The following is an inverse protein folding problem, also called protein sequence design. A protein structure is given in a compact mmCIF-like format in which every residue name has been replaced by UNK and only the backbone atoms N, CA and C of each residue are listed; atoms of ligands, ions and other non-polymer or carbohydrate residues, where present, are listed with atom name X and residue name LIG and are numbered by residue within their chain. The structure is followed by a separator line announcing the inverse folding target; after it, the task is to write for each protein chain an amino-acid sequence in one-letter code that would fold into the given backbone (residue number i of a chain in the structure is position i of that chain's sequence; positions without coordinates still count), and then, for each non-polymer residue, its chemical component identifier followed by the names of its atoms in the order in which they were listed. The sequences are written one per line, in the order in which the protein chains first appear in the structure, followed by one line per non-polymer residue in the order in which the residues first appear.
data_IF_818529740748
#
_entry.id   IF_818529740748
#
_cell.length_a   1.000
_cell.length_b   1.000
_cell.length_c   1.000
_cell.angle_alpha   90.00
_cell.angle_beta   90.00
_cell.angle_gamma   90.00
#
_symmetry.space_group_name_H-M   'P 1'
#
loop_
_entity.id
_entity.type
_entity.pdbx_description
1 polymer ?
#
# COMPACT_ATOMS: atom_id res chain seq x y z
N UNK A 1 -32.39 16.98 -63.73
CA UNK A 1 -31.86 17.68 -62.59
C UNK A 1 -30.20 16.97 -62.33
N UNK A 2 -29.49 17.94 -61.80
CA UNK A 2 -27.85 17.05 -61.67
C UNK A 2 -27.37 17.49 -59.84
N UNK A 3 -26.94 15.71 -59.71
CA UNK A 3 -26.87 15.71 -58.26
C UNK A 3 -25.50 16.30 -58.36
N UNK A 4 -25.57 17.01 -56.99
CA UNK A 4 -24.04 17.72 -57.17
C UNK A 4 -23.16 16.96 -56.05
N UNK A 5 -22.36 15.74 -56.69
CA UNK A 5 -21.57 15.08 -56.22
C UNK A 5 -20.50 15.72 -55.11
N UNK A 6 -20.16 17.59 -55.52
CA UNK A 6 -19.37 18.25 -55.38
C UNK A 6 -20.20 18.77 -53.34
N UNK A 7 -21.63 18.58 -53.42
CA UNK A 7 -22.00 18.94 -52.33
C UNK A 7 -22.18 18.12 -51.35
N UNK A 8 -22.05 16.74 -51.72
CA UNK A 8 -21.96 15.26 -50.82
C UNK A 8 -20.64 15.51 -50.22
N UNK A 9 -20.03 15.72 -51.31
CA UNK A 9 -18.41 15.92 -50.53
C UNK A 9 -18.08 16.45 -49.70
N UNK A 10 -18.61 17.95 -49.65
CA UNK A 10 -18.45 19.02 -49.28
C UNK A 10 -19.42 18.54 -47.61
N UNK A 11 -19.96 18.21 -47.57
CA UNK A 11 -20.80 17.70 -46.45
C UNK A 11 -19.87 17.05 -45.52
N UNK A 12 -19.27 15.87 -46.24
CA UNK A 12 -17.92 14.65 -45.67
C UNK A 12 -17.12 15.46 -44.88
N UNK A 13 -16.54 16.29 -46.17
CA UNK A 13 -15.42 17.34 -44.90
C UNK A 13 -15.63 17.98 -44.16
N UNK A 14 -16.87 18.33 -43.75
CA UNK A 14 -17.57 19.46 -43.16
C UNK A 14 -17.57 18.64 -41.46
N UNK A 15 -18.04 17.49 -41.50
CA UNK A 15 -18.15 16.37 -40.67
C UNK A 15 -16.99 15.81 -40.25
N UNK A 16 -16.23 15.53 -41.30
CA UNK A 16 -15.06 15.05 -40.37
C UNK A 16 -13.51 16.17 -39.56
N UNK A 17 -14.32 17.39 -40.71
CA UNK A 17 -13.30 18.53 -39.65
C UNK A 17 -14.18 19.05 -38.24
N UNK A 18 -15.36 18.76 -38.16
CA UNK A 18 -15.76 19.35 -36.55
C UNK A 18 -15.32 17.56 -35.64
N UNK A 19 -15.29 16.29 -36.14
CA UNK A 19 -14.49 15.56 -35.73
C UNK A 19 -13.40 15.81 -35.04
N UNK A 20 -13.13 16.04 -36.11
CA UNK A 20 -10.84 16.15 -35.29
C UNK A 20 -11.24 17.60 -34.71
N UNK A 21 -11.93 18.71 -34.97
CA UNK A 21 -12.02 19.66 -33.50
C UNK A 21 -12.41 19.05 -32.26
N UNK A 22 -13.24 18.57 -32.38
CA UNK A 22 -13.84 17.87 -31.05
C UNK A 22 -12.93 17.07 -30.46
N UNK A 23 -12.36 15.98 -31.19
CA UNK A 23 -10.91 15.28 -30.79
C UNK A 23 -9.43 16.06 -29.89
N UNK A 24 -9.36 17.27 -30.88
CA UNK A 24 -8.08 17.80 -30.46
C UNK A 24 -8.78 18.92 -29.42
N UNK A 25 -10.07 19.06 -29.52
CA UNK A 25 -10.22 19.85 -27.95
C UNK A 25 -10.43 19.15 -26.43
N UNK A 26 -10.92 17.82 -26.97
CA UNK A 26 -10.52 16.48 -25.65
C UNK A 26 -9.23 16.38 -25.36
N UNK A 27 -8.55 16.45 -26.66
CA UNK A 27 -7.41 15.47 -26.27
C UNK A 27 -6.46 16.72 -25.07
N UNK A 28 -7.26 18.31 -25.48
CA UNK A 28 -6.72 19.43 -24.80
C UNK A 28 -6.91 19.28 -23.49
N UNK A 29 -8.63 18.86 -23.19
CA UNK A 29 -8.64 18.85 -21.59
C UNK A 29 -8.50 17.50 -21.27
N UNK A 30 -7.97 16.66 -21.70
CA UNK A 30 -7.11 15.86 -21.01
C UNK A 30 -5.85 16.06 -20.47
N UNK A 31 -5.52 17.37 -21.44
CA UNK A 31 -3.75 17.36 -21.02
C UNK A 31 -3.78 18.33 -20.05
N UNK A 32 -5.08 19.25 -19.39
CA UNK A 32 -5.57 20.32 -18.64
C UNK A 32 -6.53 20.01 -18.08
N UNK A 33 -6.54 18.84 -17.30
CA UNK A 33 -7.56 18.30 -16.40
C UNK A 33 -5.72 18.48 -15.32
N UNK A 34 -5.93 19.50 -14.56
CA UNK A 34 -4.97 19.75 -13.46
C UNK A 34 -5.15 18.34 -12.61
N UNK A 35 -4.20 17.55 -12.96
CA UNK A 35 -4.27 16.28 -11.45
C UNK A 35 -4.47 16.95 -10.09
N UNK A 36 -5.88 16.30 -10.03
CA UNK A 36 -6.34 17.38 -8.67
C UNK A 36 -5.04 17.59 -7.64
N UNK A 37 -5.06 18.31 -7.32
CA UNK A 37 -3.55 19.46 -6.90
C UNK A 37 -4.18 18.58 -5.42
N UNK A 38 -3.47 17.44 -5.01
CA UNK A 38 -3.93 16.70 -3.62
C UNK A 38 -3.38 17.69 -3.18
N UNK A 39 -5.04 18.35 -2.11
CA UNK A 39 -4.98 19.17 -1.20
C UNK A 39 -3.24 19.27 -0.70
N UNK A 40 -2.93 20.33 -1.19
CA UNK A 40 -1.14 20.86 -0.79
C UNK A 40 -1.78 21.11 0.59
N UNK A 41 -1.55 20.42 1.61
CA UNK A 41 -1.79 20.39 3.06
C UNK A 41 -0.50 20.55 3.34
N UNK A 42 0.28 22.18 2.91
CA UNK A 42 1.23 22.21 3.47
C UNK A 42 1.42 22.39 4.96
N UNK A 43 -0.10 22.30 5.89
CA UNK A 43 -0.06 22.55 7.33
C UNK A 43 -0.47 20.79 7.59
N UNK A 44 -0.46 19.94 6.83
CA UNK A 44 -0.79 18.53 7.04
C UNK A 44 0.57 17.67 7.25
N UNK A 45 1.77 17.84 7.33
CA UNK A 45 3.11 17.12 7.29
C UNK A 45 3.40 16.62 8.99
N UNK A 46 2.58 17.14 9.78
CA UNK A 46 2.61 17.43 11.51
C UNK A 46 1.78 16.55 11.83
N UNK A 47 0.61 16.46 10.83
CA UNK A 47 -1.05 15.86 11.77
C UNK A 47 -0.96 14.46 11.44
N UNK A 48 -0.27 13.74 9.99
CA UNK A 48 -0.35 11.97 9.96
C UNK A 48 0.97 11.67 10.81
N UNK A 49 1.81 12.40 11.72
CA UNK A 49 2.85 11.81 12.05
C UNK A 49 2.02 11.55 13.82
N UNK A 50 0.84 11.56 14.51
CA UNK A 50 0.54 11.67 15.40
C UNK A 50 -0.54 10.36 15.75
N UNK A 51 -1.05 9.91 14.40
CA UNK A 51 -1.93 8.82 14.53
C UNK A 51 -1.43 7.54 13.99
N UNK A 52 0.09 7.40 14.17
CA UNK A 52 0.77 5.84 13.82
C UNK A 52 1.40 5.41 15.20
N UNK A 53 0.81 6.68 16.25
CA UNK A 53 0.99 6.02 18.11
C UNK A 53 0.10 6.03 18.60
N UNK A 54 -0.66 4.79 18.20
CA UNK A 54 -1.94 4.42 18.87
C UNK A 54 -0.90 4.02 20.24
N UNK A 55 -1.16 4.74 21.21
CA UNK A 55 -0.47 4.25 22.34
C UNK A 55 -1.26 3.07 23.14
N UNK A 56 -2.11 2.64 22.69
CA UNK A 56 -2.94 1.05 22.75
C UNK A 56 -1.41 -0.04 22.64
N UNK A 57 -1.12 -0.73 23.60
CA UNK A 57 -0.08 -1.78 23.25
C UNK A 57 -0.78 -2.76 22.23
N UNK A 58 0.23 -2.90 21.41
CA UNK A 58 -0.11 -3.79 19.92
C UNK A 58 -0.65 -5.15 20.32
N UNK A 59 -1.73 -5.78 19.84
CA UNK A 59 -2.59 -6.60 20.37
C UNK A 59 -1.81 -7.87 19.56
N UNK A 60 -1.88 -9.46 19.91
CA UNK A 60 -1.57 -10.55 19.32
C UNK A 60 -2.08 -10.65 17.86
N UNK A 61 -1.24 -11.13 16.77
CA UNK A 61 -1.41 -10.91 15.74
C UNK A 61 -2.45 -12.44 15.24
N UNK A 62 -2.48 -13.19 16.39
CA UNK A 62 -3.38 -14.62 16.12
C UNK A 62 -5.41 -14.29 16.01
N UNK A 63 -5.31 -14.86 14.95
CA UNK A 63 -6.92 -14.64 14.40
C UNK A 63 -7.73 -14.80 16.25
N UNK A 64 -9.10 -13.86 16.53
CA UNK A 64 -9.58 -14.05 17.71
C UNK A 64 -8.86 -14.13 18.77
N UNK A 65 -7.53 -13.43 19.16
CA UNK A 65 -6.76 -13.07 20.03
C UNK A 65 -7.16 -11.36 20.55
N UNK A 66 -7.88 -11.18 21.59
CA UNK A 66 -7.23 -9.32 22.10
C UNK A 66 -6.51 -9.56 23.17
N UNK A 67 -5.86 -9.92 23.34
CA UNK A 67 -4.53 -10.43 24.36
C UNK A 67 -3.53 -9.16 23.88
N UNK A 68 -2.81 -8.05 25.22
CA UNK A 68 -2.04 -7.43 24.58
C UNK A 68 -0.45 -8.32 24.01
N UNK A 69 0.48 -7.95 23.36
CA UNK A 69 1.64 -8.57 22.71
C UNK A 69 2.44 -8.35 23.69
N UNK A 70 3.08 -9.42 24.07
CA UNK A 70 4.46 -8.85 24.48
C UNK A 70 5.52 -9.01 24.10
N UNK A 71 5.38 -9.80 22.97
CA UNK A 71 7.00 -10.64 22.07
C UNK A 71 6.64 -9.80 20.89
N UNK A 72 7.93 -9.49 20.09
CA UNK A 72 7.69 -9.60 18.71
C UNK A 72 8.73 -11.07 18.29
N UNK A 73 8.03 -11.78 16.94
CA UNK A 73 8.88 -12.99 16.95
C UNK A 73 9.23 -12.45 15.24
N UNK A 74 10.52 -12.50 15.25
CA UNK A 74 11.13 -12.15 13.81
C UNK A 74 11.41 -13.46 13.63
N UNK A 75 10.75 -13.64 12.30
CA UNK A 75 12.11 -14.73 11.05
C UNK A 75 12.23 -14.17 9.48
N UNK A 76 13.64 -14.81 9.96
CA UNK A 76 13.84 -14.56 8.20
C UNK A 76 14.31 -15.79 7.69
N UNK A 77 13.66 -15.90 6.72
CA UNK A 77 13.42 -17.11 5.54
C UNK A 77 14.23 -16.99 3.81
N UNK A 78 14.76 -18.07 3.52
CA UNK A 78 14.36 -17.90 1.53
C UNK A 78 13.09 -17.96 1.33
N UNK A 79 12.52 -17.22 0.43
CA UNK A 79 11.56 -17.31 -0.68
C UNK A 79 11.37 -19.04 -1.24
N UNK A 80 10.45 -19.39 -1.54
CA UNK A 80 10.44 -20.28 -2.67
C UNK A 80 9.91 -19.99 -3.92
N UNK A 81 9.77 -18.86 -4.41
CA UNK A 81 9.72 -17.99 -5.42
C UNK A 81 11.07 -17.25 -5.73
N UNK A 82 12.06 -17.42 -5.14
CA UNK A 82 13.47 -17.08 -5.57
C UNK A 82 13.80 -15.45 -5.76
N UNK A 83 12.73 -14.62 -4.54
CA UNK A 83 12.82 -13.33 -4.46
C UNK A 83 14.20 -12.70 -4.21
N UNK A 84 14.55 -13.71 -2.97
CA UNK A 84 15.77 -13.67 -1.89
C UNK A 84 15.05 -14.03 -0.81
N UNK A 85 15.72 -13.53 0.68
CA UNK A 85 15.60 -13.32 2.00
C UNK A 85 14.34 -12.65 2.15
N UNK A 86 13.02 -12.78 2.72
CA UNK A 86 12.18 -12.23 3.33
C UNK A 86 12.24 -12.74 4.88
N UNK A 87 11.67 -11.17 5.39
CA UNK A 87 11.92 -10.92 7.18
C UNK A 87 10.46 -10.74 7.02
N UNK A 88 9.52 -11.55 8.31
CA UNK A 88 8.55 -11.96 8.70
C UNK A 88 8.52 -11.22 9.87
N UNK A 89 7.78 -10.00 10.68
CA UNK A 89 7.77 -9.85 11.85
C UNK A 89 5.90 -10.37 12.12
N UNK A 90 6.10 -10.66 13.47
CA UNK A 90 4.63 -11.24 14.24
C UNK A 90 4.78 -10.52 15.60
N UNK A 91 3.59 -10.07 16.47
CA UNK A 91 3.69 -9.76 17.29
C UNK A 91 2.75 -10.38 18.15
N UNK A 92 3.17 -11.01 19.09
CA UNK A 92 2.45 -12.12 19.92
C UNK A 92 2.44 -12.32 21.38
N UNK A 93 1.53 -12.85 21.94
CA UNK A 93 1.01 -12.59 23.50
C UNK A 93 1.90 -14.07 23.97
N UNK A 94 1.96 -13.92 24.96
CA UNK A 94 2.88 -14.96 25.61
C UNK A 94 2.32 -16.46 25.71
N UNK A 95 1.58 -16.83 25.53
CA UNK A 95 0.91 -18.09 24.94
C UNK A 95 1.13 -18.55 24.10
N UNK A 96 1.31 -17.29 22.61
CA UNK A 96 1.07 -18.43 21.25
C UNK A 96 2.55 -17.60 20.90
N UNK A 97 3.44 -16.70 21.87
CA UNK A 97 4.68 -16.82 21.44
C UNK A 97 5.53 -18.39 21.94
N UNK A 98 4.55 -18.80 23.01
CA UNK A 98 5.12 -20.43 23.25
C UNK A 98 4.54 -21.65 22.37
N UNK A 99 3.77 -21.12 21.35
CA UNK A 99 3.14 -22.30 20.52
C UNK A 99 4.54 -21.49 19.45
N UNK A 100 4.77 -20.79 19.20
CA UNK A 100 5.80 -20.58 17.76
C UNK A 100 6.48 -21.24 18.03
N UNK A 101 7.29 -22.30 16.78
CA UNK A 101 8.26 -22.64 16.97
C UNK A 101 9.09 -22.96 15.53
N UNK A 102 10.72 -22.43 15.23
CA UNK A 102 11.22 -22.34 13.90
C UNK A 102 10.48 -23.67 12.91
N UNK A 103 9.72 -23.50 11.68
CA UNK A 103 9.13 -24.57 10.97
C UNK A 103 10.26 -25.18 9.94
N UNK A 104 10.79 -26.04 9.32
CA UNK A 104 11.74 -26.62 7.87
C UNK A 104 12.64 -25.80 8.08
N UNK A 105 13.56 -26.67 9.28
CA UNK A 105 14.96 -26.19 9.47
C UNK A 105 15.70 -27.18 8.55
N UNK A 106 15.16 -28.47 8.00
CA UNK A 106 16.09 -28.83 7.09
C UNK A 106 16.59 -28.54 5.49
N UNK A 107 17.68 -28.35 5.31
CA UNK A 107 18.33 -27.57 4.11
C UNK A 107 18.17 -25.74 4.15
N UNK A 108 18.27 -25.23 5.84
CA UNK A 108 18.08 -24.20 6.12
C UNK A 108 18.88 -22.95 4.95
N UNK A 109 18.72 -22.14 4.14
CA UNK A 109 19.65 -21.15 3.71
C UNK A 109 20.54 -20.71 5.02
N UNK A 110 21.96 -20.46 4.52
CA UNK A 110 22.89 -20.00 5.49
C UNK A 110 22.87 -18.49 6.70
N UNK A 111 21.67 -17.65 6.00
CA UNK A 111 21.42 -16.69 6.62
C UNK A 111 19.99 -16.96 7.42
N UNK A 112 19.74 -18.24 7.79
CA UNK A 112 18.50 -17.84 8.28
C UNK A 112 18.38 -17.59 9.82
N UNK A 113 17.31 -17.09 10.31
CA UNK A 113 17.57 -16.15 11.63
C UNK A 113 16.01 -16.34 11.97
N UNK A 114 15.67 -16.79 13.40
CA UNK A 114 14.55 -16.97 14.21
C UNK A 114 14.98 -16.59 15.45
N UNK A 115 14.65 -15.28 15.89
CA UNK A 115 14.77 -14.65 17.39
C UNK A 115 12.84 -13.53 17.85
N UNK A 116 13.22 -13.70 19.44
CA UNK A 116 12.00 -13.95 19.85
C UNK A 116 12.55 -12.58 20.89
N UNK A 117 12.15 -11.63 20.39
CA UNK A 117 12.69 -10.50 21.64
C UNK A 117 10.70 -9.94 22.61
N UNK A 118 11.53 -9.21 23.44
CA UNK A 118 10.22 -9.30 24.10
C UNK A 118 10.21 -7.61 23.58
N UNK A 119 8.81 -7.45 23.79
CA UNK A 119 8.04 -5.75 23.59
C UNK A 119 8.53 -4.84 24.48
N UNK A 120 9.23 -3.56 24.62
CA UNK A 120 8.65 -3.04 25.67
C UNK A 120 7.67 -2.25 26.05
N UNK A 121 7.67 -2.70 27.25
CA UNK A 121 6.36 -2.77 28.29
C UNK A 121 5.96 -0.95 28.25
N UNK A 122 5.09 -0.70 27.56
CA UNK A 122 4.81 0.69 27.67
C UNK A 122 4.06 0.92 28.92
N UNK A 123 5.26 0.84 30.10
CA UNK A 123 4.96 1.43 31.15
C UNK A 123 4.72 2.86 31.13
N UNK A 124 3.11 3.33 31.37
CA UNK A 124 2.78 4.50 32.09
C UNK A 124 3.81 5.50 32.76
N UNK A 125 4.36 6.05 31.74
CA UNK A 125 5.46 7.00 32.27
C UNK A 125 5.43 8.41 31.52
N UNK A 126 3.66 9.03 31.75
CA UNK A 126 3.66 10.14 31.39
C UNK A 126 2.67 10.79 32.33
N UNK A 127 2.36 9.91 33.19
CA UNK A 127 1.68 10.99 34.81
C UNK A 127 1.91 10.77 35.95
N UNK A 128 2.71 11.53 36.11
CA UNK A 128 3.39 12.09 37.30
C UNK A 128 2.96 13.49 37.94
#
# INVERSE_FOLDING_TARGET
MADNKKSRNKQARDEENRQRTWEVEQARERMDETEPRGEQNEADEFRYAREENSDSPPTCHRRGCDEPAKFVVLERYQEETGHGSVEAEARLCQRHTAEESPTNLDGVYADYVFRVDPLPETTDADIA
#
